data_IF_116682936514
#
_entry.id   IF_116682936514
#
_cell.length_a   1.000
_cell.length_b   1.000
_cell.length_c   1.000
_cell.angle_alpha   90.00
_cell.angle_beta   90.00
_cell.angle_gamma   90.00
#
_symmetry.space_group_name_H-M   'P 1'
#
loop_
_entity.id
_entity.type
_entity.pdbx_description
1 polymer ?
#
# COMPACT_ATOMS: atom_id res chain seq x y z
N UNK A 1 16.11 11.69 -3.55
CA UNK A 1 14.83 10.94 -3.27
C UNK A 1 14.42 11.22 -4.40
N UNK A 2 13.19 10.44 -5.07
CA UNK A 2 12.42 10.29 -6.25
C UNK A 2 11.27 11.98 -5.44
N UNK A 3 11.08 12.48 -6.80
CA UNK A 3 10.44 14.20 -6.74
C UNK A 3 9.28 13.86 -6.71
N UNK A 4 8.34 12.70 -6.33
CA UNK A 4 7.19 12.16 -6.01
C UNK A 4 6.96 12.17 -4.48
N UNK A 5 8.50 11.69 -3.54
CA UNK A 5 8.14 10.82 -2.60
C UNK A 5 8.20 12.36 -1.95
N UNK A 6 9.21 13.43 -2.84
CA UNK A 6 9.27 14.18 -1.97
C UNK A 6 8.17 15.35 -1.93
N UNK A 7 7.23 15.02 -3.32
CA UNK A 7 5.31 15.83 -3.06
C UNK A 7 5.24 15.26 -2.05
N UNK A 8 4.89 14.04 -2.10
CA UNK A 8 4.20 12.91 -1.06
C UNK A 8 4.02 13.40 0.30
N UNK A 9 5.97 13.68 0.72
CA UNK A 9 6.00 14.31 2.00
C UNK A 9 5.65 15.90 1.91
N UNK A 10 5.56 16.40 1.52
CA UNK A 10 5.45 17.65 1.06
C UNK A 10 3.87 18.14 1.25
N UNK A 11 3.48 17.46 0.37
CA UNK A 11 1.54 17.52 0.56
C UNK A 11 1.08 16.54 2.07
N UNK A 12 1.59 15.79 2.48
CA UNK A 12 1.58 15.68 3.70
C UNK A 12 1.42 16.16 4.99
N UNK A 13 2.80 17.39 4.18
CA UNK A 13 2.76 18.17 6.01
C UNK A 13 2.03 19.11 5.73
N UNK A 14 1.86 19.49 4.65
CA UNK A 14 0.90 20.88 3.92
C UNK A 14 -0.94 20.26 4.92
N UNK A 15 -1.34 19.38 4.49
CA UNK A 15 -2.38 19.02 4.69
C UNK A 15 -2.38 18.37 6.58
N UNK A 16 -1.12 18.52 7.08
CA UNK A 16 -1.59 18.58 8.47
C UNK A 16 -0.94 19.40 8.98
N UNK A 17 -2.05 19.73 10.62
CA UNK A 17 -2.44 20.88 10.73
C UNK A 17 -0.64 21.15 11.83
N UNK A 18 -0.02 22.30 11.92
CA UNK A 18 0.94 22.95 12.03
C UNK A 18 1.30 22.74 13.73
N UNK A 19 0.54 22.02 14.52
CA UNK A 19 0.84 21.35 15.86
C UNK A 19 1.66 19.93 15.57
N UNK A 20 2.05 19.33 14.43
CA UNK A 20 2.28 17.98 13.87
C UNK A 20 3.84 18.22 14.42
N UNK A 21 4.18 16.97 14.97
CA UNK A 21 6.21 16.93 14.64
C UNK A 21 6.14 15.81 13.68
N UNK A 22 7.04 17.04 12.74
CA UNK A 22 7.73 16.57 11.27
C UNK A 22 8.95 15.58 11.50
N UNK A 23 8.98 14.81 12.71
CA UNK A 23 9.72 13.47 12.78
C UNK A 23 9.09 12.61 12.97
N UNK A 24 7.62 12.30 12.97
CA UNK A 24 6.81 11.36 13.04
C UNK A 24 6.18 10.61 11.63
N UNK A 25 6.65 12.05 10.67
CA UNK A 25 5.85 11.96 9.17
C UNK A 25 6.95 10.54 8.31
N UNK A 26 6.26 9.32 7.98
CA UNK A 26 6.99 8.18 7.66
C UNK A 26 6.98 8.58 6.13
N UNK A 27 7.80 7.81 5.82
CA UNK A 27 7.91 7.52 4.38
C UNK A 27 7.95 6.47 3.84
N UNK A 28 6.96 6.10 3.81
CA UNK A 28 6.67 4.64 3.58
C UNK A 28 5.12 4.47 2.83
N UNK A 29 4.40 5.20 2.51
CA UNK A 29 3.48 5.63 2.59
C UNK A 29 3.33 5.72 1.18
N UNK A 30 4.88 5.81 0.70
CA UNK A 30 5.24 6.13 -0.90
C UNK A 30 6.21 5.04 -1.06
N UNK A 31 6.46 3.83 -1.22
CA UNK A 31 7.88 2.82 -1.71
C UNK A 31 7.39 2.24 -2.92
N UNK A 32 8.09 2.95 -3.83
CA UNK A 32 7.56 1.78 -4.89
C UNK A 32 8.56 1.87 -5.50
N UNK A 33 9.10 0.43 -6.41
CA UNK A 33 10.03 0.18 -7.22
C UNK A 33 9.83 1.11 -8.52
N UNK A 34 11.05 1.35 -9.19
CA UNK A 34 11.15 2.16 -10.16
C UNK A 34 11.74 0.63 -11.31
N UNK A 35 11.77 -0.48 -11.15
CA UNK A 35 11.92 -1.30 -12.19
C UNK A 35 11.53 -1.70 -13.50
N UNK A 36 12.04 -1.82 -14.79
CA UNK A 36 11.13 -1.84 -15.95
C UNK A 36 10.01 -3.64 -15.70
N UNK A 37 10.04 -4.19 -14.66
CA UNK A 37 9.14 -5.40 -14.48
C UNK A 37 8.14 -5.20 -13.24
N UNK A 38 7.05 -6.08 -14.04
CA UNK A 38 5.76 -6.06 -13.09
C UNK A 38 4.84 -4.85 -13.76
N UNK A 39 4.54 -4.59 -15.15
CA UNK A 39 4.23 -3.80 -15.73
C UNK A 39 2.31 -4.04 -15.15
N UNK A 40 1.82 -5.12 -15.31
CA UNK A 40 0.68 -5.00 -14.59
C UNK A 40 0.37 -4.84 -13.24
N UNK A 41 -0.23 -4.24 -12.91
CA UNK A 41 -0.51 -4.15 -11.41
C UNK A 41 -1.97 -3.67 -10.63
N UNK A 42 -1.41 -3.50 -9.12
CA UNK A 42 -3.18 -3.23 -8.48
C UNK A 42 -2.33 -2.34 -7.36
N UNK A 43 -2.99 -1.46 -7.25
CA UNK A 43 -2.59 -0.42 -6.12
C UNK A 43 -3.57 -0.20 -5.37
N UNK A 44 -2.69 -1.11 -3.91
CA UNK A 44 -3.60 -0.96 -2.96
C UNK A 44 -3.51 0.09 -1.79
N UNK A 45 -4.70 0.77 -1.28
CA UNK A 45 -4.41 2.59 -0.94
C UNK A 45 -4.85 2.42 0.94
N UNK A 46 -3.87 2.08 1.79
CA UNK A 46 -4.32 2.22 3.30
C UNK A 46 -4.42 3.70 3.50
N UNK A 47 -4.44 3.70 5.14
CA UNK A 47 -4.17 5.27 5.26
C UNK A 47 -3.37 5.29 6.63
N UNK A 48 -2.15 4.44 6.31
CA UNK A 48 -1.31 4.38 7.59
C UNK A 48 -1.23 3.40 8.46
N UNK A 49 0.13 2.82 9.00
CA UNK A 49 -0.11 1.58 10.35
C UNK A 49 0.19 2.55 11.16
N UNK A 50 -0.76 2.37 12.31
CA UNK A 50 -0.50 3.03 13.19
C UNK A 50 0.96 2.90 14.36
N UNK A 51 1.25 3.70 14.87
CA UNK A 51 2.48 3.82 15.60
C UNK A 51 3.04 5.03 16.18
N UNK A 52 3.77 5.28 16.96
CA UNK A 52 4.34 6.26 17.71
C UNK A 52 5.40 7.00 17.06
N UNK A 53 5.87 7.60 17.96
CA UNK A 53 7.58 7.84 17.34
C UNK A 53 9.02 7.43 17.33
N UNK A 54 8.73 6.42 18.61
CA UNK A 54 9.82 5.25 18.31
C UNK A 54 9.71 4.52 17.06
N UNK A 55 8.56 4.15 16.55
CA UNK A 55 8.11 3.34 15.38
C UNK A 55 8.96 4.06 14.01
N UNK A 56 8.05 5.61 13.90
CA UNK A 56 8.61 6.32 12.97
C UNK A 56 10.13 6.20 12.72
N UNK A 57 10.82 6.85 14.17
CA UNK A 57 12.94 6.12 13.99
C UNK A 57 13.11 5.10 14.05
N UNK A 58 12.46 4.28 14.00
CA UNK A 58 12.89 3.04 13.75
C UNK A 58 12.55 2.64 12.09
N UNK A 59 11.46 3.57 11.73
CA UNK A 59 11.14 3.11 10.53
C UNK A 59 12.35 3.67 9.29
N UNK A 60 12.65 4.59 10.02
CA UNK A 60 13.47 5.40 9.43
C UNK A 60 15.08 4.71 9.00
N UNK A 61 15.39 3.58 10.07
CA UNK A 61 16.44 2.78 10.45
C UNK A 61 16.30 1.31 9.72
N UNK A 62 15.57 1.17 9.41
CA UNK A 62 15.10 -0.19 9.54
C UNK A 62 14.32 -0.41 7.99
N UNK A 63 15.22 -1.07 7.36
CA UNK A 63 14.62 -1.38 5.59
C UNK A 63 13.29 -2.15 5.57
N UNK A 64 11.89 -2.13 6.55
CA UNK A 64 10.94 -2.96 6.41
C UNK A 64 10.57 -3.28 4.94
N UNK A 65 11.08 -2.83 3.94
CA UNK A 65 10.32 -3.40 2.54
C UNK A 65 10.15 -4.82 2.23
N UNK A 66 10.20 -5.60 3.26
CA UNK A 66 9.80 -6.96 3.15
C UNK A 66 8.37 -7.01 3.67
N UNK A 67 7.99 -6.72 3.22
CA UNK A 67 6.27 -6.33 3.20
C UNK A 67 5.73 -8.20 3.18
N UNK A 68 5.24 -8.56 4.38
CA UNK A 68 4.54 -9.60 4.82
C UNK A 68 5.17 -10.62 3.71
N UNK A 69 5.58 -11.83 4.26
CA UNK A 69 5.39 -13.46 3.86
C UNK A 69 4.26 -13.61 3.07
N UNK A 70 4.44 -14.72 1.87
CA UNK A 70 2.70 -14.79 1.50
C UNK A 70 1.78 -15.78 2.42
N UNK A 71 2.76 -16.66 3.23
CA UNK A 71 2.41 -17.67 3.57
C UNK A 71 2.81 -17.93 4.75
N UNK A 72 3.97 -17.38 5.15
CA UNK A 72 4.89 -17.69 6.75
C UNK A 72 4.32 -16.71 7.66
N UNK A 73 4.49 -16.82 8.97
CA UNK A 73 4.07 -16.31 10.02
C UNK A 73 5.85 -15.91 10.39
N UNK A 74 6.35 -14.65 10.55
CA UNK A 74 7.74 -14.81 11.84
C UNK A 74 7.03 -13.96 12.70
N UNK A 75 7.56 -14.28 14.09
CA UNK A 75 7.08 -13.16 14.89
C UNK A 75 8.30 -12.24 15.12
N UNK A 76 7.83 -11.12 14.32
CA UNK A 76 8.84 -9.94 13.95
C UNK A 76 7.80 -8.77 13.95
N UNK A 77 8.80 -7.74 14.76
CA UNK A 77 8.10 -6.13 14.59
C UNK A 77 8.53 -5.48 13.46
N UNK A 78 9.07 -6.22 12.60
CA UNK A 78 8.96 -5.62 10.85
C UNK A 78 8.30 -6.36 10.13
N UNK A 79 7.82 -7.67 10.00
CA UNK A 79 6.78 -8.02 9.59
C UNK A 79 5.35 -7.95 9.69
N UNK A 80 4.95 -7.20 9.09
CA UNK A 80 3.00 -7.05 9.62
C UNK A 80 2.35 -7.65 8.70
N UNK A 81 2.21 -9.29 9.18
CA UNK A 81 1.59 -10.03 8.21
C UNK A 81 0.17 -9.98 8.04
N UNK A 82 0.00 -9.40 9.61
CA UNK A 82 -1.52 -9.41 9.81
C UNK A 82 -2.59 -7.91 9.46
N UNK A 83 -1.50 -7.43 8.31
CA UNK A 83 -2.26 -6.21 7.65
C UNK A 83 -2.22 -6.78 6.21
N UNK A 84 -0.71 -7.10 5.70
CA UNK A 84 -0.76 -7.51 4.52
C UNK A 84 -0.85 -8.52 3.78
N UNK A 85 -1.05 -9.71 4.87
CA UNK A 85 -1.33 -10.84 3.92
C UNK A 85 -2.52 -11.04 4.00
N UNK A 86 -3.75 -10.37 4.41
CA UNK A 86 -5.04 -10.63 3.97
C UNK A 86 -5.03 -9.77 2.49
N UNK A 87 -4.27 -8.53 2.23
CA UNK A 87 -4.54 -8.02 0.89
C UNK A 87 -3.77 -8.95 0.05
N UNK A 88 -2.32 -9.84 0.36
CA UNK A 88 -2.07 -10.64 -0.53
C UNK A 88 -3.03 -11.62 -0.84
N UNK A 89 -3.54 -12.56 0.32
CA UNK A 89 -4.86 -13.52 0.16
C UNK A 89 -5.99 -13.43 -0.90
N UNK A 90 -6.38 -11.82 -0.75
CA UNK A 90 -7.34 -11.33 -1.59
C UNK A 90 -7.23 -10.99 -2.95
N UNK A 91 -5.99 -10.41 -3.13
CA UNK A 91 -5.24 -10.63 -4.59
C UNK A 91 -4.78 -11.69 -5.16
N UNK A 92 -4.73 -12.75 -4.70
CA UNK A 92 -4.59 -14.21 -5.18
C UNK A 92 -5.77 -14.47 -5.45
N UNK A 93 -7.08 -14.62 -4.88
CA UNK A 93 -7.98 -14.94 -5.12
C UNK A 93 -8.50 -14.21 -5.96
N UNK A 94 -8.46 -13.07 -6.69
CA UNK A 94 -8.67 -12.48 -7.80
C UNK A 94 -7.59 -12.74 -8.95
N UNK A 95 -6.48 -13.13 -8.87
CA UNK A 95 -6.00 -13.26 -10.00
C UNK A 95 -5.07 -14.41 -9.75
N UNK A 96 -6.16 -15.58 -9.12
CA UNK A 96 -5.46 -17.10 -9.73
C UNK A 96 -4.51 -17.72 -9.13
N UNK A 97 -3.60 -16.68 -7.90
CA UNK A 97 -2.27 -16.82 -7.41
C UNK A 97 -1.22 -16.43 -8.23
N UNK A 98 -1.32 -15.32 -9.24
CA UNK A 98 -0.54 -14.94 -10.01
C UNK A 98 -0.02 -13.26 -9.72
N UNK A 99 -0.10 -13.26 -8.38
CA UNK A 99 0.41 -11.85 -7.70
C UNK A 99 1.56 -12.14 -6.80
N UNK A 100 2.75 -10.94 -7.05
CA UNK A 100 3.59 -10.95 -6.14
C UNK A 100 3.51 -9.60 -5.42
N UNK A 101 4.64 -8.78 -4.31
CA UNK A 101 4.72 -8.09 -3.95
C UNK A 101 5.73 -7.52 -5.05
N UNK A 102 5.94 -5.58 -4.47
CA UNK A 102 6.55 -5.05 -5.60
C UNK A 102 8.09 -5.04 -5.56
N UNK A 103 8.80 -5.51 -4.15
CA UNK A 103 9.90 -5.55 -3.94
C UNK A 103 10.30 -7.07 -4.30
N UNK A 104 9.50 -7.78 -5.20
CA UNK A 104 10.15 -9.17 -5.96
C UNK A 104 10.14 -8.58 -7.51
N UNK A 105 10.27 -7.69 -7.62
CA UNK A 105 10.56 -7.25 -8.95
C UNK A 105 12.17 -6.47 -8.96
N UNK A 106 12.87 -5.98 -8.07
CA UNK A 106 14.32 -5.85 -7.89
C UNK A 106 15.43 -7.09 -8.07
N UNK A 107 16.43 -6.81 -8.40
CA UNK A 107 16.98 -7.78 -8.88
C UNK A 107 17.46 -8.37 -7.36
N UNK A 108 17.29 -9.85 -7.06
CA UNK A 108 18.13 -10.63 -6.41
C UNK A 108 19.39 -9.78 -5.14
N UNK A 109 20.28 -9.52 -6.26
CA UNK A 109 21.76 -8.94 -5.63
C UNK A 109 21.82 -7.69 -5.24
N UNK A 110 20.97 -6.60 -5.12
CA UNK A 110 20.86 -5.71 -4.78
C UNK A 110 19.73 -5.88 -3.29
N UNK A 111 18.51 -6.35 -3.60
CA UNK A 111 17.60 -6.84 -2.57
C UNK A 111 18.29 -7.35 -1.31
N UNK A 112 19.08 -8.50 -1.80
CA UNK A 112 20.11 -9.12 -0.69
C UNK A 112 21.08 -8.46 -0.46
N UNK A 113 21.86 -7.16 -0.60
CA UNK A 113 22.35 -6.43 -0.23
C UNK A 113 21.79 -5.28 0.79
N UNK A 114 20.53 -4.79 0.64
CA UNK A 114 19.61 -4.52 1.17
C UNK A 114 19.30 -4.61 2.88
N UNK A 115 19.42 -6.17 2.50
CA UNK A 115 18.26 -6.73 3.69
C UNK A 115 19.84 -7.31 4.58
N UNK A 116 21.21 -7.48 4.31
CA UNK A 116 21.85 -7.85 4.77
C UNK A 116 22.70 -6.56 5.59
N UNK A 117 22.40 -5.39 4.78
CA UNK A 117 22.34 -4.61 6.05
C UNK A 117 21.52 -3.59 6.90
N UNK A 118 20.42 -4.84 7.06
CA UNK A 118 19.05 -4.30 7.64
C UNK A 118 19.17 -5.23 9.00
N UNK A 119 18.22 -4.86 9.83
CA UNK A 119 17.90 -5.88 11.04
C UNK A 119 16.80 -6.94 10.49
N UNK A 120 16.56 -7.33 8.83
CA UNK A 120 15.70 -7.86 8.03
C UNK A 120 16.92 -9.16 7.76
N UNK A 121 17.86 -9.09 8.02
CA UNK A 121 18.85 -9.99 7.86
C UNK A 121 18.62 -11.38 8.00
N UNK A 122 18.23 -11.51 9.72
CA UNK A 122 18.04 -13.04 10.46
C UNK A 122 17.20 -13.60 9.75
N UNK A 123 16.28 -12.79 8.70
CA UNK A 123 15.77 -13.67 7.73
C UNK A 123 15.78 -13.65 6.31
N UNK A 124 17.17 -13.84 5.92
CA UNK A 124 17.24 -13.28 4.33
C UNK A 124 17.13 -14.89 3.71
N UNK A 125 17.08 -16.02 4.46
CA UNK A 125 16.96 -17.64 3.76
C UNK A 125 15.41 -17.54 3.52
N UNK A 126 14.75 -17.10 4.42
CA UNK A 126 13.39 -16.88 4.49
C UNK A 126 12.74 -16.14 2.74
N UNK A 127 12.58 -14.95 3.36
CA UNK A 127 12.82 -13.79 2.10
C UNK A 127 13.03 -14.18 0.76
N UNK A 128 14.59 -15.31 0.88
CA UNK A 128 15.08 -15.98 -0.36
C UNK A 128 14.15 -16.61 -0.65
N UNK A 129 13.51 -17.75 -0.32
CA UNK A 129 12.89 -18.66 -0.49
C UNK A 129 11.09 -18.26 -1.58
N UNK A 130 10.67 -17.03 -0.84
CA UNK A 130 9.69 -16.57 -1.07
C UNK A 130 9.96 -15.56 -2.30
N UNK A 131 11.08 -14.95 -2.54
CA UNK A 131 11.60 -14.25 -3.81
C UNK A 131 11.77 -15.58 -5.15
N UNK A 132 12.27 -16.25 -4.83
CA UNK A 132 12.05 -17.39 -6.04
C UNK A 132 10.99 -17.74 -6.44
N UNK A 133 9.77 -17.69 -5.45
CA UNK A 133 8.71 -18.49 -5.91
C UNK A 133 7.66 -17.67 -6.01
N UNK A 134 7.84 -16.28 -5.89
CA UNK A 134 7.08 -15.36 -6.45
C UNK A 134 7.52 -14.37 -7.45
N UNK A 135 8.55 -14.13 -8.05
CA UNK A 135 9.34 -13.09 -8.56
C UNK A 135 9.20 -13.33 -9.94
N UNK A 136 8.29 -14.29 -10.92
CA UNK A 136 7.80 -14.67 -11.83
C UNK A 136 6.49 -14.46 -12.15
N UNK A 137 5.98 -14.18 -10.81
CA UNK A 137 4.12 -13.94 -10.96
C UNK A 137 3.87 -12.69 -12.00
N UNK A 138 2.64 -12.45 -12.71
CA UNK A 138 2.38 -11.22 -13.89
C UNK A 138 1.97 -10.25 -12.91
N UNK A 139 1.33 -10.43 -11.90
CA UNK A 139 1.07 -9.08 -11.16
C UNK A 139 1.66 -8.50 -10.16
N UNK A 140 1.84 -7.05 -10.11
CA UNK A 140 2.93 -6.50 -8.68
C UNK A 140 1.61 -5.96 -7.78
N UNK A 141 1.73 -6.14 -6.83
CA UNK A 141 0.85 -5.17 -5.99
C UNK A 141 1.88 -4.20 -5.03
N UNK A 142 1.35 -2.93 -5.41
CA UNK A 142 1.87 -1.78 -4.82
C UNK A 142 1.09 -1.47 -3.83
N UNK A 143 1.46 -0.98 -2.63
CA UNK A 143 1.10 -0.81 -1.64
C UNK A 143 1.43 0.78 -0.72
N UNK A 144 -0.19 1.98 -1.32
CA UNK A 144 0.73 3.12 -0.34
C UNK A 144 -0.39 3.69 0.20
N UNK A 145 -0.35 4.81 0.82
CA UNK A 145 -1.52 5.37 1.81
C UNK A 145 -1.15 6.81 1.33
N UNK A 146 -2.26 7.62 2.03
CA UNK A 146 -3.04 8.71 1.87
C UNK A 146 -2.15 9.56 2.56
N UNK A 147 -1.94 8.86 4.17
CA UNK A 147 -1.02 9.62 4.87
C UNK A 147 -0.40 8.44 5.78
N UNK A 148 0.78 9.15 5.87
CA UNK A 148 1.68 8.38 6.58
C UNK A 148 2.16 8.94 7.75
N UNK A 149 1.71 9.37 8.79
CA UNK A 149 1.52 9.98 10.52
C UNK A 149 1.40 9.26 11.73
N UNK A 150 2.91 9.01 12.16
CA UNK A 150 2.79 8.32 13.65
C UNK A 150 1.72 9.09 14.28
N UNK A 151 0.63 8.99 14.90
CA UNK A 151 0.01 8.93 15.99
C UNK A 151 -1.28 8.08 16.20
N UNK A 152 -1.69 7.62 17.55
CA UNK A 152 -2.40 6.37 17.48
C UNK A 152 -4.42 6.36 17.38
N UNK A 153 -4.53 7.81 16.83
CA UNK A 153 -5.68 8.11 16.39
C UNK A 153 -5.73 8.91 14.71
N UNK A 154 -6.06 7.67 14.16
CA UNK A 154 -6.39 8.29 12.72
C UNK A 154 -7.70 9.07 12.44
N UNK A 155 -8.85 9.06 13.13
CA UNK A 155 -9.56 10.18 13.47
C UNK A 155 -9.51 11.16 13.82
N UNK A 156 -7.88 11.89 14.30
CA UNK A 156 -7.68 13.02 15.14
C UNK A 156 -6.84 13.62 13.77
N UNK A 157 -6.43 13.27 12.67
CA UNK A 157 -5.64 14.06 11.73
C UNK A 157 -6.25 15.02 11.39
N UNK A 158 -5.78 15.91 11.97
CA UNK A 158 -6.09 17.56 11.49
C UNK A 158 -5.92 17.72 10.16
N UNK A 159 -6.51 17.83 9.33
CA UNK A 159 -6.33 18.24 8.15
C UNK A 159 -6.45 20.25 8.32
N UNK A 160 -5.33 21.03 8.25
CA UNK A 160 -5.26 22.33 8.17
C UNK A 160 -6.81 22.64 7.39
N UNK A 161 -7.29 23.70 7.77
CA UNK A 161 -8.84 23.91 7.78
C UNK A 161 -9.18 24.19 6.35
N UNK A 162 -8.08 24.77 5.41
CA UNK A 162 -8.20 25.04 3.87
C UNK A 162 -8.16 23.86 3.25
N UNK A 163 -7.63 22.64 3.30
CA UNK A 163 -7.92 21.33 3.00
C UNK A 163 -8.98 20.39 3.53
N UNK A 164 -10.29 20.28 2.32
CA UNK A 164 -10.78 19.18 2.63
C UNK A 164 -10.53 17.51 2.75
N UNK A 165 -11.08 16.94 3.18
CA UNK A 165 -10.66 15.45 2.82
C UNK A 165 -10.90 14.94 1.78
N UNK A 166 -11.50 15.18 1.11
CA UNK A 166 -11.32 14.49 -0.30
C UNK A 166 -10.86 14.78 -1.32
N UNK A 167 -10.90 16.44 -1.57
CA UNK A 167 -9.72 17.05 -2.02
C UNK A 167 -7.89 16.49 -2.36
N UNK A 168 -7.76 16.98 -0.64
CA UNK A 168 -6.85 16.50 -0.16
C UNK A 168 -6.36 14.64 -0.74
N UNK A 169 -7.24 13.34 -0.37
CA UNK A 169 -7.56 12.79 -0.66
C UNK A 169 -7.16 12.11 -2.05
N UNK A 170 -8.39 12.65 -3.20
CA UNK A 170 -7.45 12.46 -4.56
C UNK A 170 -6.10 13.08 -4.96
N UNK A 171 -5.96 14.47 -4.44
CA UNK A 171 -4.19 14.59 -5.16
C UNK A 171 -3.73 14.23 -4.58
N UNK A 172 -3.73 13.08 -3.44
CA UNK A 172 -2.25 11.81 -2.88
C UNK A 172 -2.77 10.93 -3.87
N UNK A 173 -3.84 10.29 -4.21
CA UNK A 173 -4.27 9.34 -5.01
C UNK A 173 -3.79 9.24 -6.37
N UNK A 174 -3.42 10.55 -6.51
CA UNK A 174 -3.29 11.01 -8.04
C UNK A 174 -1.34 11.06 -7.76
N UNK A 175 -0.88 11.33 -7.19
CA UNK A 175 0.72 11.27 -6.92
C UNK A 175 0.68 9.47 -6.89
N UNK A 176 -0.19 8.63 -6.57
CA UNK A 176 0.72 7.33 -6.27
C UNK A 176 0.28 6.84 -7.64
N UNK A 177 -0.81 7.00 -8.59
CA UNK A 177 -1.15 6.98 -9.78
C UNK A 177 0.21 7.55 -11.10
N UNK A 178 0.08 8.81 -10.42
CA UNK A 178 1.31 9.36 -11.54
C UNK A 178 2.48 8.72 -11.60
N UNK A 179 3.04 8.42 -10.29
CA UNK A 179 4.07 7.96 -10.33
C UNK A 179 4.24 6.39 -11.06
N UNK A 180 3.46 5.60 -10.65
CA UNK A 180 3.09 4.12 -11.39
C UNK A 180 2.88 4.22 -13.41
N UNK A 181 2.43 5.01 -13.80
CA UNK A 181 2.21 5.17 -15.10
C UNK A 181 2.84 5.90 -15.78
N UNK A 182 3.65 6.85 -15.14
CA UNK A 182 4.74 7.67 -15.22
C UNK A 182 6.62 6.35 -15.70
N UNK A 183 6.11 5.38 -14.75
CA UNK A 183 7.01 3.97 -14.42
C UNK A 183 6.38 3.01 -15.26
N UNK A 184 5.44 3.22 -16.50
CA UNK A 184 5.43 2.86 -17.52
C UNK A 184 4.41 1.27 -16.80
N UNK A 185 3.77 1.52 -15.50
CA UNK A 185 3.01 0.86 -14.90
C UNK A 185 1.52 0.88 -15.72
N UNK A 186 0.86 -0.43 -15.82
CA UNK A 186 -0.85 -0.61 -16.17
C UNK A 186 -1.50 -1.17 -15.07
N UNK A 187 -2.03 0.24 -14.21
CA UNK A 187 -2.76 -0.47 -12.75
C UNK A 187 -3.94 -0.71 -13.75
N UNK A 188 -4.42 -2.12 -13.33
CA UNK A 188 -5.46 -3.02 -13.27
C UNK A 188 -6.82 -2.67 -12.72
N UNK A 189 -6.37 -1.71 -11.21
CA UNK A 189 -7.59 -1.24 -10.75
C UNK A 189 -6.81 -0.66 -8.92
N UNK A 190 -7.20 0.36 -8.26
CA UNK A 190 -7.72 0.71 -7.45
C UNK A 190 -8.14 0.17 -6.29
N UNK A 191 -7.65 -0.61 -4.76
CA UNK A 191 -7.96 -0.89 -3.80
C UNK A 191 -8.09 -0.15 -2.83
N UNK A 192 -9.30 0.33 -2.25
CA UNK A 192 -9.18 1.30 -0.83
C UNK A 192 -9.30 0.44 -0.22
N UNK A 193 -8.09 0.19 0.48
CA UNK A 193 -8.63 -0.86 1.71
C UNK A 193 -8.71 -0.39 3.41
N UNK A 194 -9.24 0.96 3.52
CA UNK A 194 -9.63 1.34 4.50
C UNK A 194 -10.76 2.20 4.27
N UNK A 195 -11.68 2.19 5.52
CA UNK A 195 -13.02 2.47 5.21
C UNK A 195 -13.40 4.23 5.71
N UNK A 196 -12.24 4.27 6.50
CA UNK A 196 -12.40 6.22 6.90
C UNK A 196 -11.82 6.91 5.11
N UNK A 197 -10.89 6.22 4.63
CA UNK A 197 -10.60 6.42 2.94
C UNK A 197 -11.40 6.37 2.01
N UNK A 198 -12.27 5.20 2.04
CA UNK A 198 -13.36 5.34 1.44
C UNK A 198 -14.33 6.22 1.58
N UNK A 199 -14.43 6.55 2.97
CA UNK A 199 -15.47 7.74 3.36
C UNK A 199 -14.86 8.63 2.79
N UNK A 200 -14.26 9.29 2.73
CA UNK A 200 -13.53 10.29 1.96
C UNK A 200 -13.22 10.51 0.78
N UNK A 201 -12.93 9.90 0.12
CA UNK A 201 -13.15 9.38 -1.27
C UNK A 201 -14.22 9.76 -2.23
N UNK A 202 -15.71 8.23 -1.54
CA UNK A 202 -16.90 8.17 -1.90
C UNK A 202 -17.80 9.36 -1.53
N UNK A 203 -17.59 10.58 -0.05
CA UNK A 203 -18.64 11.41 0.49
C UNK A 203 -19.52 10.39 1.46
N UNK A 204 -20.85 10.95 1.58
CA UNK A 204 -22.12 9.88 1.84
C UNK A 204 -22.46 9.47 1.15
N UNK A 205 -22.00 8.69 -0.03
CA UNK A 205 -22.96 7.59 -0.83
C UNK A 205 -21.78 6.18 -0.92
N UNK A 206 -23.25 5.68 -0.13
CA UNK A 206 -22.37 4.26 -0.31
C UNK A 206 -22.23 3.39 -1.92
N UNK A 207 -21.14 3.50 -2.32
CA UNK A 207 -20.62 3.07 -3.47
C UNK A 207 -19.32 1.86 -3.40
N UNK A 208 -19.98 0.73 -3.94
CA UNK A 208 -18.74 -0.40 -3.88
C UNK A 208 -17.35 -0.22 -5.09
N UNK A 209 -17.86 0.57 -6.10
CA UNK A 209 -16.99 0.52 -7.30
C UNK A 209 -17.47 2.42 -7.65
N UNK A 210 -16.34 2.50 -8.03
CA UNK A 210 -15.95 4.59 -8.94
C UNK A 210 -14.97 3.87 -9.89
N UNK A 211 -15.02 5.43 -10.36
CA UNK A 211 -13.72 5.35 -11.64
C UNK A 211 -12.67 6.46 -11.15
N UNK A 212 -12.02 6.42 -10.92
CA UNK A 212 -10.85 7.68 -10.72
C UNK A 212 -9.02 7.94 -11.88
N UNK A 213 -9.48 8.56 -12.63
CA UNK A 213 -8.58 9.28 -14.05
C UNK A 213 -8.41 7.85 -15.08
N UNK A 214 -10.34 7.20 -15.48
CA UNK A 214 -10.59 6.31 -15.73
C UNK A 214 -9.88 4.77 -15.08
N UNK A 215 -9.20 4.91 -13.66
CA UNK A 215 -9.08 3.24 -13.15
C UNK A 215 -10.14 3.40 -12.09
N UNK A 216 -10.72 2.05 -12.61
CA UNK A 216 -11.05 1.18 -11.60
C UNK A 216 -11.04 1.65 -10.09
N UNK A 217 -11.63 1.78 -9.60
CA UNK A 217 -11.55 1.74 -7.92
C UNK A 217 -12.62 1.13 -6.99
N UNK A 218 -12.27 0.14 -6.44
CA UNK A 218 -12.95 -0.63 -5.56
C UNK A 218 -12.74 -0.21 -4.20
N UNK A 219 -14.17 -0.17 -3.54
CA UNK A 219 -13.85 0.43 -2.08
C UNK A 219 -14.32 -1.39 -1.21
N UNK A 220 -13.06 -1.30 -0.12
CA UNK A 220 -13.22 -2.08 0.67
C UNK A 220 -12.75 -1.69 2.12
N UNK A 221 -13.10 -2.01 3.28
CA UNK A 221 -12.77 -1.58 4.46
C UNK A 221 -12.35 -3.08 5.32
N UNK A 222 -11.17 -3.39 5.41
CA UNK A 222 -10.58 -4.14 6.25
C UNK A 222 -10.67 -4.02 7.68
N UNK A 223 -11.27 -4.59 8.50
CA UNK A 223 -11.41 -4.22 10.16
C UNK A 223 -10.03 -4.39 10.45
N UNK A 224 -9.80 -3.06 11.85
CA UNK A 224 -8.45 -3.01 12.09
C UNK A 224 -7.86 -4.73 12.94
N UNK A 225 -6.87 -4.99 12.24
CA UNK A 225 -6.34 -6.12 12.23
C UNK A 225 -6.55 -7.10 11.29
N UNK A 226 -6.85 -6.64 9.73
CA UNK A 226 -6.95 -7.05 8.16
C UNK A 226 -8.02 -8.13 8.08
N UNK A 227 -9.01 -7.88 8.98
CA UNK A 227 -10.06 -9.32 8.95
C UNK A 227 -11.10 -8.74 8.20
N UNK A 228 -11.20 -8.81 6.33
CA UNK A 228 -12.96 -8.99 6.27
C UNK A 228 -13.80 -10.15 6.38
N UNK A 229 -15.12 -9.89 6.41
CA UNK A 229 -15.66 -11.23 6.67
C UNK A 229 -16.52 -11.89 5.49
N UNK A 230 -15.83 -13.26 5.51
CA UNK A 230 -16.39 -14.21 4.03
C UNK A 230 -16.95 -13.92 3.33
N UNK A 231 -18.35 -13.41 3.49
CA UNK A 231 -19.00 -12.87 2.40
C UNK A 231 -18.51 -11.81 1.91
N UNK A 232 -18.17 -10.93 2.39
CA UNK A 232 -17.80 -9.04 2.37
C UNK A 232 -16.35 -9.64 1.05
N UNK A 233 -15.65 -10.43 1.38
CA UNK A 233 -14.75 -10.99 1.06
C UNK A 233 -14.69 -11.62 -0.70
N UNK A 234 -15.88 -12.64 -0.40
CA UNK A 234 -16.39 -12.97 -1.74
C UNK A 234 -16.91 -12.31 -2.82
N UNK A 235 -17.76 -11.59 -2.21
CA UNK A 235 -18.81 -10.28 -3.11
C UNK A 235 -17.67 -9.59 -3.94
N UNK A 236 -16.84 -9.21 -3.07
CA UNK A 236 -15.50 -8.17 -3.90
C UNK A 236 -14.77 -8.80 -4.85
N UNK A 237 -14.18 -10.02 -4.38
CA UNK A 237 -13.44 -11.11 -5.37
C UNK A 237 -14.66 -11.25 -6.37
N UNK A 238 -15.75 -11.78 -6.79
CA UNK A 238 -16.71 -11.64 -7.66
C UNK A 238 -16.54 -10.43 -8.36
N UNK A 239 -16.90 -9.22 -7.73
CA UNK A 239 -17.52 -8.33 -8.01
C UNK A 239 -15.98 -8.05 -9.39
N UNK A 240 -14.76 -8.04 -8.35
CA UNK A 240 -13.32 -7.36 -9.33
C UNK A 240 -13.17 -8.23 -10.30
N UNK A 241 -13.51 -9.45 -10.52
CA UNK A 241 -13.51 -10.76 -11.08
C UNK A 241 -14.44 -10.09 -12.67
N UNK A 242 -15.99 -9.78 -12.54
CA UNK A 242 -16.36 -9.33 -13.34
C UNK A 242 -15.86 -8.17 -13.97
N UNK A 243 -15.68 -7.16 -13.65
CA UNK A 243 -15.21 -6.03 -14.24
C UNK A 243 -13.96 -6.38 -15.12
N UNK A 244 -13.11 -6.97 -14.51
CA UNK A 244 -11.55 -7.76 -15.27
C UNK A 244 -12.31 -8.43 -16.38
N UNK A 245 -12.92 -9.05 -16.39
CA UNK A 245 -13.58 -9.82 -17.66
C UNK A 245 -14.39 -9.02 -18.94
N UNK A 246 -14.61 -7.97 -18.15
CA UNK A 246 -15.53 -6.91 -19.12
C UNK A 246 -14.90 -5.56 -19.83
N UNK A 247 -13.81 -5.50 -19.38
CA UNK A 247 -12.74 -4.56 -19.61
C UNK A 247 -11.76 -5.27 -20.36
N UNK A 248 -11.44 -6.72 -21.00
CA UNK A 248 -10.93 -7.39 -21.72
C UNK A 248 -11.67 -7.81 -22.98
#
# INVERSE_FOLDING_TARGET
MNKYKEEFIEKTLEGLSEKINYGRVGIRGFEFDNSALGKECVLVIGLNPAGYEIAAEKEKKNRTYLYSLSDKNINSSYVYNNYYRPIYTLMNDIFNNEVKWHWCNKDWKNLREEIENSEDNVFLDIIHEEYIKHKEKRITIYVGDMFYYHETNSRKLPLKGEYDYQSYCRDMLKLHIDFLTGSDKTIKFIYINNSQVSKWLCGDFLKTIDNFENIPVFYGGMISGGKMDAFSKKRLVNEIRSYLKKGN
#
